data_IF_714622773116
#
_entry.id   IF_714622773116
#
_cell.length_a   1.000
_cell.length_b   1.000
_cell.length_c   1.000
_cell.angle_alpha   90.00
_cell.angle_beta   90.00
_cell.angle_gamma   90.00
#
_symmetry.space_group_name_H-M   'P 1'
#
loop_
_entity.id
_entity.type
_entity.pdbx_description
1 polymer ?
#
# COMPACT_ATOMS: atom_id res chain seq x y z
N UNK A 1 49.95 -13.86 -10.00
CA UNK A 1 48.79 -14.16 -11.06
C UNK A 1 49.02 -14.84 -12.20
N UNK A 2 48.84 -15.40 -12.77
CA UNK A 2 49.09 -15.70 -14.16
C UNK A 2 47.63 -15.74 -15.12
N UNK A 3 48.07 -15.52 -16.52
CA UNK A 3 46.78 -15.17 -17.75
C UNK A 3 46.07 -16.09 -17.32
N UNK A 4 45.73 -17.37 -16.74
CA UNK A 4 45.15 -18.26 -16.61
C UNK A 4 44.12 -18.38 -15.36
N UNK A 5 44.73 -17.55 -14.03
CA UNK A 5 44.07 -17.01 -13.03
C UNK A 5 43.32 -16.05 -13.38
N UNK A 6 43.57 -14.90 -14.47
CA UNK A 6 42.75 -13.77 -14.25
C UNK A 6 41.68 -14.78 -15.36
N UNK A 7 42.04 -15.18 -16.09
CA UNK A 7 40.77 -15.80 -16.89
C UNK A 7 39.74 -16.51 -16.19
N UNK A 8 40.32 -17.15 -15.43
CA UNK A 8 39.44 -17.92 -14.51
C UNK A 8 38.97 -17.35 -13.63
N UNK A 9 38.95 -16.35 -13.02
CA UNK A 9 38.51 -15.33 -12.12
C UNK A 9 37.19 -14.36 -13.07
N UNK A 10 37.96 -14.14 -14.12
CA UNK A 10 36.87 -13.23 -14.82
C UNK A 10 35.53 -14.31 -15.94
N UNK A 11 35.69 -15.50 -16.01
CA UNK A 11 34.74 -16.34 -16.19
C UNK A 11 33.84 -16.83 -14.48
N UNK A 12 34.06 -16.81 -13.80
CA UNK A 12 33.40 -16.79 -12.74
C UNK A 12 32.79 -15.74 -12.20
N UNK A 13 32.95 -14.71 -12.08
CA UNK A 13 32.53 -13.09 -11.86
C UNK A 13 31.60 -13.24 -13.09
N UNK A 14 31.33 -13.89 -14.18
CA UNK A 14 30.28 -13.39 -15.30
C UNK A 14 29.53 -14.39 -14.80
N UNK A 15 29.40 -15.78 -14.76
CA UNK A 15 28.69 -16.54 -14.32
C UNK A 15 27.82 -16.04 -13.31
N UNK A 16 28.50 -15.26 -11.68
CA UNK A 16 27.89 -14.94 -10.79
C UNK A 16 26.81 -13.33 -11.33
N UNK A 17 27.04 -12.55 -12.19
CA UNK A 17 26.47 -12.16 -12.84
C UNK A 17 25.35 -12.13 -13.35
N UNK A 18 25.27 -13.06 -13.98
CA UNK A 18 24.24 -14.09 -14.92
C UNK A 18 23.15 -14.83 -14.06
N UNK A 19 24.03 -15.33 -13.14
CA UNK A 19 22.67 -15.84 -11.58
C UNK A 19 21.83 -14.95 -11.44
N UNK A 20 23.01 -13.31 -10.92
CA UNK A 20 21.65 -12.47 -10.45
C UNK A 20 21.28 -11.87 -11.02
N UNK A 21 21.05 -11.56 -12.65
CA UNK A 21 20.35 -11.11 -13.11
C UNK A 21 19.44 -12.16 -13.27
N UNK A 22 19.35 -13.16 -13.24
CA UNK A 22 18.08 -14.20 -14.08
C UNK A 22 17.22 -14.14 -12.19
N UNK A 23 17.92 -14.50 -11.17
CA UNK A 23 17.55 -13.54 -9.69
C UNK A 23 16.31 -12.76 -9.56
N UNK A 24 17.44 -11.38 -10.16
CA UNK A 24 16.20 -10.31 -10.57
C UNK A 24 15.29 -10.19 -11.44
N UNK A 25 15.44 -10.61 -12.35
CA UNK A 25 14.33 -11.35 -13.50
C UNK A 25 13.10 -12.08 -12.39
N UNK A 26 13.57 -13.45 -12.25
CA UNK A 26 12.33 -13.51 -10.94
C UNK A 26 11.54 -12.88 -10.27
N UNK A 27 12.24 -12.37 -9.53
CA UNK A 27 11.82 -11.35 -8.15
C UNK A 27 10.72 -10.19 -8.70
N UNK A 28 11.18 -9.75 -10.02
CA UNK A 28 10.19 -8.76 -10.61
C UNK A 28 8.81 -9.26 -11.16
N UNK A 29 9.40 -10.69 -12.02
CA UNK A 29 7.75 -11.47 -11.96
C UNK A 29 7.42 -11.66 -11.12
N UNK A 30 7.73 -12.50 -9.98
CA UNK A 30 6.99 -12.39 -8.44
C UNK A 30 6.21 -11.44 -8.03
N UNK A 31 6.95 -10.13 -8.08
CA UNK A 31 6.55 -8.84 -7.60
C UNK A 31 5.13 -8.52 -8.49
N UNK A 32 5.41 -8.55 -9.56
CA UNK A 32 4.21 -7.94 -10.72
C UNK A 32 2.88 -9.19 -10.32
N UNK A 33 3.25 -10.33 -10.20
CA UNK A 33 2.33 -11.22 -9.85
C UNK A 33 1.52 -10.72 -8.59
N UNK A 34 2.30 -10.78 -7.68
CA UNK A 34 1.90 -10.00 -6.25
C UNK A 34 0.80 -8.72 -6.15
N UNK A 35 1.71 -7.98 -7.55
CA UNK A 35 0.80 -6.73 -7.18
C UNK A 35 -0.45 -6.77 -7.90
N UNK A 36 -0.63 -7.62 -8.67
CA UNK A 36 -2.10 -8.08 -9.55
C UNK A 36 -2.90 -8.13 -8.36
N UNK A 37 -2.52 -9.33 -7.33
CA UNK A 37 -3.26 -9.74 -6.83
C UNK A 37 -4.08 -8.55 -5.80
N UNK A 38 -2.88 -7.81 -5.12
CA UNK A 38 -3.44 -6.41 -4.31
C UNK A 38 -3.76 -5.96 -4.69
N UNK A 39 -4.21 -5.13 -6.38
CA UNK A 39 -5.05 -4.32 -7.14
C UNK A 39 -6.27 -5.57 -7.04
N UNK A 40 -6.35 -6.90 -7.32
CA UNK A 40 -7.91 -7.52 -7.05
C UNK A 40 -8.50 -7.25 -5.65
N UNK A 41 -7.80 -7.38 -4.54
CA UNK A 41 -8.47 -7.16 -3.36
C UNK A 41 -9.14 -5.86 -2.81
N UNK A 42 -8.47 -4.68 -3.97
CA UNK A 42 -8.89 -3.84 -4.16
C UNK A 42 -10.47 -3.39 -4.03
N UNK A 43 -10.78 -4.53 -5.30
CA UNK A 43 -12.16 -4.23 -5.66
C UNK A 43 -13.16 -5.11 -4.43
N UNK A 44 -12.75 -5.48 -3.69
CA UNK A 44 -13.50 -6.90 -2.54
C UNK A 44 -14.25 -5.78 -1.43
N UNK A 45 -13.18 -5.01 -1.50
CA UNK A 45 -13.23 -3.91 0.15
C UNK A 45 -14.50 -2.49 -0.52
N UNK A 46 -14.69 -1.87 -1.68
CA UNK A 46 -15.91 -1.52 -2.57
C UNK A 46 -17.29 -2.35 -2.81
N UNK A 47 -17.62 -3.83 -2.81
CA UNK A 47 -18.18 -4.60 -2.85
C UNK A 47 -18.84 -4.84 -1.27
N UNK A 48 -18.53 -4.79 -0.47
CA UNK A 48 -18.72 -4.88 0.96
C UNK A 48 -19.84 -3.35 1.64
N UNK A 49 -19.67 -2.50 0.89
CA UNK A 49 -20.21 -1.27 1.48
C UNK A 49 -21.42 -1.03 1.30
N UNK A 50 -22.42 -2.06 0.74
CA UNK A 50 -23.80 -1.75 -0.24
C UNK A 50 -24.48 -2.24 0.99
N UNK A 51 -24.53 -3.55 1.87
CA UNK A 51 -25.40 -3.88 2.32
C UNK A 51 -26.03 -3.66 3.74
N UNK A 52 -26.16 -2.77 4.30
CA UNK A 52 -26.17 -1.85 5.45
C UNK A 52 -26.99 -0.49 5.42
N UNK A 53 -28.29 -0.56 4.65
CA UNK A 53 -29.44 0.23 5.12
C UNK A 53 -31.33 -0.60 5.02
N UNK A 54 -30.93 -0.85 6.53
CA UNK A 54 -32.34 -1.12 6.90
C UNK A 54 -32.59 -1.17 8.68
N UNK A 55 -33.45 0.15 8.85
CA UNK A 55 -33.87 0.43 10.27
C UNK A 55 -34.51 1.38 10.73
N UNK A 56 -35.28 2.24 10.19
CA UNK A 56 -36.50 2.32 10.46
C UNK A 56 -37.16 3.49 11.53
N UNK A 57 -38.21 3.95 12.03
CA UNK A 57 -39.13 5.22 12.30
C UNK A 57 -39.07 5.92 13.65
N UNK A 58 -38.97 7.00 13.59
CA UNK A 58 -39.52 7.91 14.16
C UNK A 58 -39.26 9.10 15.17
N UNK A 59 -38.89 10.29 14.61
CA UNK A 59 -39.63 11.39 15.20
C UNK A 59 -39.79 12.58 14.31
N UNK A 60 -40.85 13.56 14.73
CA UNK A 60 -41.44 14.94 14.23
C UNK A 60 -40.50 15.89 14.82
N UNK A 61 -40.18 16.57 14.95
CA UNK A 61 -40.20 18.41 14.51
C UNK A 61 -39.42 18.99 13.53
N UNK A 62 -39.40 20.30 13.05
CA UNK A 62 -40.70 21.22 12.44
C UNK A 62 -39.73 22.13 11.90
N UNK A 63 -40.18 22.48 10.43
CA UNK A 63 -40.13 23.81 9.44
C UNK A 63 -38.78 24.62 9.77
N UNK A 64 -37.93 24.97 8.38
CA UNK A 64 -38.22 26.18 7.91
C UNK A 64 -37.32 26.17 6.43
N UNK A 65 -38.20 27.09 5.37
CA UNK A 65 -37.61 27.52 4.17
C UNK A 65 -36.27 26.92 3.58
N UNK A 66 -36.20 26.70 2.15
CA UNK A 66 -35.44 26.43 0.80
C UNK A 66 -34.19 27.80 1.27
N UNK A 67 -33.03 26.68 0.59
CA UNK A 67 -32.15 27.18 -0.08
C UNK A 67 -31.00 26.41 -1.23
N UNK A 68 -30.63 25.80 -2.39
CA UNK A 68 -30.17 24.89 -2.99
C UNK A 68 -28.61 25.64 -3.29
N UNK A 69 -27.80 25.98 -1.76
CA UNK A 69 -26.69 25.53 -2.13
C UNK A 69 -26.25 24.91 -1.71
N UNK A 70 -25.35 23.90 -2.73
CA UNK A 70 -24.39 22.29 -2.51
C UNK A 70 -23.57 22.72 -1.70
N UNK A 71 -23.78 22.63 -0.10
CA UNK A 71 -22.42 22.60 0.79
C UNK A 71 -21.73 22.15 0.96
N UNK A 72 -20.27 22.24 0.23
CA UNK A 72 -19.44 21.85 0.21
C UNK A 72 -18.75 20.96 1.16
N UNK A 73 -19.74 21.10 2.58
CA UNK A 73 -19.11 20.82 3.67
C UNK A 73 -19.57 19.90 4.07
N UNK A 74 -20.16 18.85 3.76
CA UNK A 74 -20.39 17.33 3.86
C UNK A 74 -18.71 16.42 4.12
N UNK A 75 -17.58 16.71 3.90
CA UNK A 75 -16.46 16.17 4.30
C UNK A 75 -15.67 16.19 5.37
N UNK A 76 -16.38 17.00 6.33
CA UNK A 76 -16.02 17.40 7.81
C UNK A 76 -16.25 16.77 8.70
N UNK A 77 -17.44 15.58 8.46
CA UNK A 77 -18.44 15.25 9.23
C UNK A 77 -18.48 13.80 9.74
N UNK A 78 -17.65 13.10 9.26
CA UNK A 78 -17.09 11.90 9.84
C UNK A 78 -16.44 11.72 10.96
N UNK A 79 -16.98 11.47 12.17
CA UNK A 79 -16.19 11.06 13.28
C UNK A 79 -14.94 10.68 13.56
N UNK A 80 -13.87 10.64 14.00
CA UNK A 80 -12.63 10.22 13.76
C UNK A 80 -12.73 8.61 14.11
N UNK A 81 -12.79 7.89 13.25
CA UNK A 81 -12.74 6.24 13.55
C UNK A 81 -11.74 5.48 14.17
N UNK A 82 -11.12 4.98 14.74
CA UNK A 82 -10.08 3.98 15.07
C UNK A 82 -10.53 2.62 14.26
N UNK A 83 -9.59 2.32 13.23
CA UNK A 83 -9.60 1.30 12.48
C UNK A 83 -7.96 0.47 12.89
N UNK A 84 -8.63 -1.13 12.97
CA UNK A 84 -7.26 -1.79 13.19
C UNK A 84 -6.73 -2.67 11.72
N UNK A 85 -5.46 -2.24 11.69
CA UNK A 85 -4.96 -2.75 10.19
C UNK A 85 -4.17 -3.85 10.14
N UNK A 86 -4.51 -4.81 9.54
CA UNK A 86 -3.83 -6.54 9.29
C UNK A 86 -3.22 -6.45 8.17
N UNK A 87 -1.02 -5.86 8.29
CA UNK A 87 -0.58 -5.71 7.40
C UNK A 87 0.43 -6.44 7.48
N UNK A 88 0.97 -6.90 6.00
CA UNK A 88 1.82 -8.23 5.62
C UNK A 88 2.64 -7.55 4.81
N UNK A 89 4.09 -7.36 5.00
CA UNK A 89 4.59 -6.56 4.26
C UNK A 89 6.31 -7.71 4.18
N UNK A 90 7.10 -7.34 3.13
CA UNK A 90 8.69 -7.81 3.08
C UNK A 90 9.51 -7.45 3.96
N UNK A 91 10.04 -7.59 5.23
CA UNK A 91 11.29 -7.26 6.07
C UNK A 91 12.49 -6.55 5.58
N UNK A 92 12.88 -7.49 4.60
CA UNK A 92 14.71 -7.30 4.26
C UNK A 92 14.31 -5.89 3.24
N UNK A 93 13.45 -5.20 2.97
CA UNK A 93 14.10 -4.04 2.35
C UNK A 93 13.58 -2.57 2.84
N UNK A 94 13.69 -3.56 4.46
CA UNK A 94 13.26 -2.06 5.70
C UNK A 94 14.29 -2.41 7.03
N UNK A 95 14.61 -1.11 7.13
CA UNK A 95 15.15 -1.31 8.75
C UNK A 95 14.04 -1.48 9.48
N UNK A 96 13.58 -2.29 10.06
CA UNK A 96 12.11 -2.68 10.76
C UNK A 96 11.02 -1.74 10.49
N UNK A 97 9.74 -1.82 10.91
CA UNK A 97 8.45 -0.99 11.68
C UNK A 97 8.65 0.35 11.52
N UNK A 98 8.92 0.74 12.60
CA UNK A 98 8.54 1.78 13.26
C UNK A 98 9.62 2.78 12.83
N UNK A 99 8.96 4.39 12.53
CA UNK A 99 9.95 5.18 11.88
C UNK A 99 10.86 6.11 13.21
N UNK A 100 10.82 5.32 14.25
CA UNK A 100 11.73 5.96 15.57
C UNK A 100 13.80 5.24 15.01
N UNK A 101 13.62 4.55 13.63
CA UNK A 101 14.70 3.85 13.64
C UNK A 101 16.04 5.01 13.21
N UNK A 102 16.28 5.69 13.34
CA UNK A 102 17.46 6.50 12.41
C UNK A 102 18.20 5.62 10.81
N UNK A 103 17.53 4.68 10.46
CA UNK A 103 17.46 4.26 9.03
C UNK A 103 16.63 4.19 8.45
N UNK A 104 16.32 4.98 7.71
CA UNK A 104 15.97 4.09 6.16
C UNK A 104 15.73 3.48 5.38
N UNK A 105 14.79 2.74 4.55
CA UNK A 105 13.80 3.11 4.95
C UNK A 105 12.80 2.10 6.03
N UNK A 106 11.84 2.82 6.58
CA UNK A 106 10.79 1.76 7.21
C UNK A 106 9.48 1.80 6.93
N UNK A 107 8.78 0.58 7.58
CA UNK A 107 7.62 0.69 6.58
C UNK A 107 6.50 1.38 6.99
N UNK A 108 6.39 2.07 8.35
CA UNK A 108 5.44 3.04 8.79
C UNK A 108 5.93 4.57 8.14
N UNK A 109 6.52 4.79 7.55
CA UNK A 109 7.24 5.85 6.62
C UNK A 109 5.99 5.69 5.18
N UNK A 110 6.17 4.89 4.93
CA UNK A 110 5.17 4.25 3.63
C UNK A 110 4.15 4.53 4.14
N UNK A 111 3.54 3.47 4.89
CA UNK A 111 2.34 3.43 4.86
C UNK A 111 1.68 4.76 5.42
N UNK A 112 2.08 5.51 6.28
CA UNK A 112 1.58 7.08 6.22
C UNK A 112 1.71 8.09 5.08
N UNK A 113 2.97 7.72 4.26
CA UNK A 113 2.70 8.37 2.78
C UNK A 113 1.50 7.71 2.11
N UNK A 114 1.48 6.57 2.04
CA UNK A 114 0.20 6.13 1.18
C UNK A 114 -1.02 6.80 1.98
N UNK A 115 -1.45 6.51 3.21
CA UNK A 115 -2.84 7.41 3.72
C UNK A 115 -2.80 8.37 3.44
N UNK A 116 -2.23 9.48 3.49
CA UNK A 116 -1.72 10.83 3.09
C UNK A 116 -2.13 11.16 1.55
N UNK A 117 -1.49 10.19 0.82
CA UNK A 117 -2.35 10.44 -0.66
C UNK A 117 -3.30 10.08 -1.36
N UNK A 118 -3.57 9.22 -0.49
CA UNK A 118 -5.12 8.72 -1.07
C UNK A 118 -6.11 9.51 -0.59
N UNK A 119 -5.71 10.67 0.57
CA UNK A 119 -6.52 11.68 0.72
C UNK A 119 -6.80 12.18 -0.17
N UNK A 120 -5.87 12.86 -0.87
CA UNK A 120 -6.00 14.33 -2.09
C UNK A 120 -6.20 13.90 -3.37
N UNK A 121 -7.36 12.89 -3.26
CA UNK A 121 -7.35 12.04 -4.88
C UNK A 121 -9.16 12.03 -4.63
#
# INVERSE_FOLDING_TARGET
MSRAEQEDVVINLRAQIASLQNRVKELEEENAKLSSRVLNCRYLVEAMGEINQRGDKNRKKKSTADMPGCDTRIMNHHPRRYVALKVMYFGQRFYGFASEAQMDPTVEVCYVLLLITMQDL
#
